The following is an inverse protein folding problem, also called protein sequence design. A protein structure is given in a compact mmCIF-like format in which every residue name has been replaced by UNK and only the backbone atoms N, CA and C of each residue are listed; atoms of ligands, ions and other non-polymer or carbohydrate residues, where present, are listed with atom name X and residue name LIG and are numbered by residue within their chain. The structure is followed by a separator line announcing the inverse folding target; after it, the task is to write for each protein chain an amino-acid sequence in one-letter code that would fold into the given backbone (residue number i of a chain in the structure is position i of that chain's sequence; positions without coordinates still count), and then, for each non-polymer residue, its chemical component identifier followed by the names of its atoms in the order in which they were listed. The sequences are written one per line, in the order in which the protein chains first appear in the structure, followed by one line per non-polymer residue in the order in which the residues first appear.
data_IF_314495206137
#
_entry.id   IF_314495206137
#
_cell.length_a   1.000
_cell.length_b   1.000
_cell.length_c   1.000
_cell.angle_alpha   90.00
_cell.angle_beta   90.00
_cell.angle_gamma   90.00
#
_symmetry.space_group_name_H-M   'P 1'
#
loop_
_entity.id
_entity.type
_entity.pdbx_description
1 polymer ?
#
# COMPACT_ATOMS: atom_id res chain seq x y z
N UNK A 1 -37.44 18.53 -6.18
CA UNK A 1 -36.92 19.16 -4.73
C UNK A 1 -36.46 17.83 -4.11
N UNK A 2 -37.76 16.53 -3.86
CA UNK A 2 -37.46 15.81 -2.80
C UNK A 2 -35.75 14.99 -3.03
N UNK A 3 -35.38 15.10 -4.03
CA UNK A 3 -33.77 14.08 -4.90
C UNK A 3 -32.97 15.11 -4.18
N UNK A 4 -32.64 16.66 -4.29
CA UNK A 4 -31.88 17.57 -4.34
C UNK A 4 -32.03 17.94 -2.12
N UNK A 5 -32.90 17.42 -1.53
CA UNK A 5 -32.89 17.85 -0.05
C UNK A 5 -32.20 16.28 0.32
N UNK A 6 -32.21 15.14 -0.22
CA UNK A 6 -31.75 14.03 -0.25
C UNK A 6 -30.37 14.05 -0.23
N UNK A 7 -30.15 14.47 -1.41
CA UNK A 7 -27.74 15.00 -1.56
C UNK A 7 -28.22 15.80 -0.66
N UNK A 8 -28.42 16.91 -0.77
CA UNK A 8 -28.11 17.95 0.87
C UNK A 8 -27.70 16.95 2.09
N UNK A 9 -28.74 15.80 2.58
CA UNK A 9 -28.85 15.83 3.81
C UNK A 9 -27.73 14.74 3.68
N UNK A 10 -27.49 13.64 2.50
CA UNK A 10 -26.64 13.06 2.38
C UNK A 10 -24.74 14.08 2.57
N UNK A 11 -24.86 14.97 1.76
CA UNK A 11 -23.60 15.49 1.89
C UNK A 11 -23.50 15.62 3.24
N UNK A 12 -24.65 16.76 4.17
CA UNK A 12 -24.51 17.35 5.54
C UNK A 12 -24.06 15.99 6.18
N UNK A 13 -24.32 14.92 5.97
CA UNK A 13 -24.21 13.59 7.12
C UNK A 13 -22.43 13.30 6.43
N UNK A 14 -22.18 12.94 5.94
CA UNK A 14 -21.03 12.98 4.78
C UNK A 14 -19.76 14.02 5.76
N UNK A 15 -19.88 15.30 5.43
CA UNK A 15 -19.36 16.23 5.92
C UNK A 15 -19.13 16.24 7.77
N UNK A 16 -19.93 15.69 8.63
CA UNK A 16 -20.39 15.47 9.89
C UNK A 16 -19.49 13.81 10.67
N UNK A 17 -19.16 13.54 9.56
CA UNK A 17 -18.80 11.79 10.07
C UNK A 17 -17.77 11.65 9.68
N UNK A 18 -16.89 13.23 9.18
CA UNK A 18 -15.96 12.84 7.99
C UNK A 18 -14.84 13.59 9.62
N UNK A 19 -13.60 12.98 9.52
CA UNK A 19 -12.59 13.51 10.54
C UNK A 19 -11.53 14.37 8.98
N UNK A 20 -11.80 16.29 9.19
CA UNK A 20 -11.84 17.06 8.32
C UNK A 20 -10.20 17.18 8.04
N UNK A 21 -8.74 16.92 9.25
CA UNK A 21 -8.12 16.75 9.41
C UNK A 21 -7.11 15.58 8.57
N UNK A 22 -7.72 14.15 8.42
CA UNK A 22 -7.51 13.62 7.87
C UNK A 22 -8.24 13.22 6.10
N UNK A 23 -9.10 14.01 5.81
CA UNK A 23 -10.07 14.27 4.37
C UNK A 23 -9.19 14.98 3.57
N UNK A 24 -9.15 16.32 4.49
CA UNK A 24 -9.64 17.50 3.12
C UNK A 24 -7.73 17.79 2.98
N UNK A 25 -6.80 17.67 3.73
CA UNK A 25 -5.21 17.41 2.92
C UNK A 25 -4.88 16.57 2.01
N UNK A 26 -5.59 15.10 1.92
CA UNK A 26 -5.38 14.34 0.85
C UNK A 26 -6.07 14.48 -0.37
N UNK A 27 -7.36 15.43 -0.20
CA UNK A 27 -7.90 15.82 -1.25
C UNK A 27 -7.76 17.16 -1.84
N UNK A 28 -7.25 17.96 -1.17
CA UNK A 28 -6.65 19.23 -1.68
C UNK A 28 -5.36 19.01 -2.58
N UNK A 29 -4.91 18.24 -2.28
CA UNK A 29 -3.56 17.92 -3.02
C UNK A 29 -4.02 16.79 -4.03
N UNK A 30 -4.58 15.90 -4.24
CA UNK A 30 -5.31 15.38 -5.40
C UNK A 30 -5.64 16.13 -6.26
N UNK A 31 -6.58 17.17 -5.94
CA UNK A 31 -7.35 17.86 -6.29
C UNK A 31 -6.30 19.83 -7.30
N UNK A 32 -5.35 18.97 -6.80
CA UNK A 32 -3.90 20.58 -6.92
C UNK A 32 -3.29 19.45 -7.93
N UNK A 33 -2.75 18.47 -7.67
CA UNK A 33 -2.05 17.85 -8.98
C UNK A 33 -2.67 17.46 -10.17
N UNK A 34 -4.34 17.39 -10.03
CA UNK A 34 -5.13 17.26 -11.32
C UNK A 34 -5.43 18.40 -12.12
N UNK A 35 -5.64 19.50 -11.31
CA UNK A 35 -5.71 20.53 -11.77
C UNK A 35 -4.35 20.86 -12.46
N UNK A 36 -3.30 21.16 -11.92
CA UNK A 36 -2.10 21.28 -12.34
C UNK A 36 -1.63 20.89 -13.85
N UNK A 37 -2.05 19.11 -13.84
CA UNK A 37 -1.72 18.17 -14.84
C UNK A 37 -2.71 18.64 -16.00
N UNK A 38 -4.06 19.41 -15.71
CA UNK A 38 -4.83 19.98 -16.91
C UNK A 38 -4.36 21.14 -17.44
N UNK A 39 -3.78 22.11 -16.35
CA UNK A 39 -3.02 23.33 -17.20
C UNK A 39 -2.24 23.24 -17.99
N UNK A 40 -0.67 22.44 -17.54
CA UNK A 40 -0.17 22.30 -18.40
C UNK A 40 0.91 20.65 -17.76
N UNK A 41 0.08 19.55 -18.87
CA UNK A 41 0.96 17.96 -19.02
C UNK A 41 1.95 17.87 -18.66
N UNK A 42 2.68 18.74 -19.28
CA UNK A 42 4.59 18.42 -19.41
C UNK A 42 5.05 18.98 -18.58
N UNK A 43 5.01 20.14 -17.95
CA UNK A 43 5.74 20.39 -16.68
C UNK A 43 5.11 19.51 -15.30
N UNK A 44 3.63 19.32 -15.68
CA UNK A 44 3.50 18.79 -14.51
C UNK A 44 4.48 16.92 -14.04
N UNK A 45 4.48 16.68 -15.79
CA UNK A 45 4.95 15.08 -16.12
C UNK A 45 6.60 15.15 -15.53
N UNK A 46 7.00 16.39 -16.05
CA UNK A 46 8.24 16.58 -15.82
C UNK A 46 8.63 16.79 -14.17
N UNK A 47 7.57 17.43 -13.28
CA UNK A 47 7.98 18.01 -12.04
C UNK A 47 7.90 16.65 -11.13
N UNK A 48 6.73 15.60 -11.33
CA UNK A 48 6.61 14.61 -10.54
C UNK A 48 7.65 13.41 -11.37
N UNK A 49 8.35 13.42 -12.17
CA UNK A 49 9.41 12.35 -12.87
C UNK A 49 10.38 12.93 -12.07
N UNK A 50 11.04 14.09 -12.07
CA UNK A 50 12.03 14.70 -11.37
C UNK A 50 11.45 14.51 -9.52
N UNK A 51 10.52 14.86 -8.94
CA UNK A 51 10.43 14.24 -7.40
C UNK A 51 10.79 12.85 -7.11
N UNK A 52 9.85 12.24 -7.95
CA UNK A 52 10.14 10.58 -8.78
C UNK A 52 11.78 9.96 -8.33
N UNK A 53 12.66 10.62 -9.48
CA UNK A 53 14.08 10.39 -9.27
C UNK A 53 14.52 10.64 -8.29
N UNK A 54 14.30 11.86 -7.53
CA UNK A 54 15.31 12.18 -6.62
C UNK A 54 14.73 11.25 -5.14
N UNK A 55 13.58 10.95 -5.16
CA UNK A 55 13.11 10.29 -3.88
C UNK A 55 13.69 8.69 -4.34
N UNK A 56 13.77 8.34 -5.17
CA UNK A 56 14.65 7.13 -5.64
C UNK A 56 15.91 7.32 -5.39
N UNK A 57 16.62 8.58 -6.09
CA UNK A 57 18.43 7.94 -5.66
C UNK A 57 18.75 8.55 -4.20
N UNK A 58 17.85 9.17 -3.24
CA UNK A 58 18.04 9.47 -2.19
C UNK A 58 17.76 8.08 -0.57
N UNK A 59 16.99 7.53 -1.31
CA UNK A 59 15.72 6.22 -0.69
C UNK A 59 15.91 5.19 -0.92
N UNK A 60 16.59 4.99 -2.09
CA UNK A 60 16.54 3.55 -2.54
C UNK A 60 17.38 2.38 -1.68
N UNK A 61 18.12 2.61 -0.83
CA UNK A 61 18.57 1.72 0.38
C UNK A 61 17.46 1.30 1.26
N UNK A 62 16.84 2.53 1.47
CA UNK A 62 15.85 2.25 2.64
C UNK A 62 14.59 1.33 2.16
N UNK A 63 14.21 1.49 0.54
CA UNK A 63 12.96 0.91 0.52
C UNK A 63 13.55 -0.81 0.13
N UNK A 64 15.07 -0.96 -0.52
CA UNK A 64 15.41 -2.12 0.03
C UNK A 64 15.67 -2.78 1.08
N UNK A 65 16.14 -1.98 2.44
CA UNK A 65 16.39 -2.58 3.08
C UNK A 65 14.89 -2.94 4.21
N UNK A 66 14.09 -2.16 3.84
CA UNK A 66 12.56 -2.08 4.56
C UNK A 66 11.69 -3.41 3.58
N UNK A 67 11.71 -3.28 2.60
CA UNK A 67 11.64 -4.78 1.85
C UNK A 67 12.19 -6.23 2.17
N UNK A 68 13.10 -6.25 2.30
CA UNK A 68 14.28 -7.02 2.97
C UNK A 68 13.61 -7.52 4.80
N UNK A 69 13.59 -6.10 5.10
CA UNK A 69 13.14 -6.18 6.57
C UNK A 69 11.67 -7.57 6.51
N UNK A 70 10.74 -6.48 5.88
CA UNK A 70 9.45 -7.27 6.08
C UNK A 70 9.60 -8.40 5.51
N UNK A 71 10.19 -9.13 4.89
CA UNK A 71 10.35 -10.66 4.59
C UNK A 71 10.82 -11.15 5.61
N UNK A 72 11.90 -10.87 6.52
CA UNK A 72 12.72 -11.28 7.23
C UNK A 72 11.38 -11.74 8.51
N UNK A 73 10.90 -10.45 8.66
CA UNK A 73 9.58 -10.15 9.99
C UNK A 73 8.46 -11.25 9.55
N UNK A 74 7.91 -11.51 8.53
CA UNK A 74 6.80 -12.39 7.86
C UNK A 74 7.27 -13.63 8.62
N UNK A 75 8.61 -14.25 8.03
CA UNK A 75 9.30 -15.39 8.29
C UNK A 75 9.33 -15.79 9.70
N UNK A 76 9.91 -14.70 10.50
CA UNK A 76 10.22 -15.02 11.68
C UNK A 76 8.69 -15.11 12.33
N UNK A 77 7.74 -14.31 12.10
CA UNK A 77 6.01 -14.80 12.77
C UNK A 77 5.50 -16.06 12.57
N UNK A 78 5.90 -16.52 11.14
CA UNK A 78 5.70 -17.54 11.08
C UNK A 78 5.81 -18.81 12.40
N UNK A 79 7.60 -18.93 11.58
CA UNK A 79 8.16 -19.89 12.81
C UNK A 79 7.96 -19.40 14.23
N UNK A 80 7.26 -18.70 15.16
CA UNK A 80 7.26 -17.62 16.28
C UNK A 80 6.49 -18.41 16.91
N UNK A 81 6.09 -18.49 17.98
CA UNK A 81 5.17 -18.29 18.38
C UNK A 81 3.34 -17.62 18.08
N UNK A 82 4.06 -16.21 17.75
CA UNK A 82 2.91 -15.64 17.13
C UNK A 82 2.08 -15.82 16.06
N UNK A 83 2.47 -16.82 15.10
CA UNK A 83 2.46 -17.43 13.87
C UNK A 83 0.99 -18.53 14.53
N UNK A 84 1.28 -18.59 16.02
CA UNK A 84 -0.40 -19.44 16.69
C UNK A 84 -1.06 -18.22 16.89
N UNK A 85 -1.22 -17.02 16.98
CA UNK A 85 -2.23 -15.93 17.26
C UNK A 85 -3.52 -15.90 16.84
N UNK A 86 -4.40 -16.06 17.52
CA UNK A 86 -5.83 -15.77 16.82
C UNK A 86 -6.41 -14.79 16.54
N UNK A 87 -6.31 -13.86 15.52
CA UNK A 87 -7.28 -12.59 14.91
C UNK A 87 -8.34 -12.98 15.78
N UNK A 88 -8.67 -11.83 16.43
CA UNK A 88 -9.81 -11.46 17.26
C UNK A 88 -10.29 -12.56 18.77
N UNK A 89 -8.76 -13.06 19.41
CA UNK A 89 -8.94 -13.34 20.69
C UNK A 89 -8.92 -15.05 20.57
N UNK A 90 -9.18 -15.78 21.54
CA UNK A 90 -8.77 -16.94 21.65
C UNK A 90 -9.62 -17.86 21.67
N UNK A 91 -11.46 -17.32 21.36
CA UNK A 91 -12.40 -17.79 21.28
C UNK A 91 -12.59 -17.26 19.54
N UNK A 92 -12.15 -16.92 18.90
CA UNK A 92 -12.12 -16.10 17.97
C UNK A 92 -12.68 -17.65 16.90
N UNK A 93 -13.77 -17.68 16.04
CA UNK A 93 -14.33 -18.57 15.13
C UNK A 93 -14.17 -17.98 13.57
N UNK A 94 -13.33 -18.54 12.88
CA UNK A 94 -13.88 -18.21 11.31
C UNK A 94 -15.39 -17.88 11.05
N UNK A 95 -15.78 -16.92 10.51
CA UNK A 95 -16.52 -16.22 9.97
C UNK A 95 -16.97 -16.93 8.46
N UNK A 96 -15.85 -17.00 7.60
CA UNK A 96 -16.05 -17.37 6.40
C UNK A 96 -16.13 -18.66 6.26
N UNK A 97 -16.73 -18.99 5.08
CA UNK A 97 -16.20 -20.78 4.55
C UNK A 97 -14.49 -21.05 3.90
N UNK A 98 -14.09 -22.03 4.07
CA UNK A 98 -12.21 -21.83 3.45
C UNK A 98 -12.90 -21.47 2.03
N UNK A 99 -13.56 -22.15 1.37
CA UNK A 99 -13.85 -21.42 -0.30
C UNK A 99 -13.91 -20.06 -0.25
N UNK A 100 -14.75 -19.09 0.40
CA UNK A 100 -15.16 -17.72 0.30
C UNK A 100 -13.63 -17.21 0.88
N UNK A 101 -13.19 -17.66 1.94
CA UNK A 101 -12.09 -16.94 2.41
C UNK A 101 -11.02 -17.35 0.81
N UNK A 102 -10.75 -18.29 0.58
CA UNK A 102 -10.16 -18.46 -0.85
C UNK A 102 -10.07 -17.72 -1.84
N UNK A 103 -11.47 -17.26 -2.18
CA UNK A 103 -11.95 -16.82 -3.33
C UNK A 103 -11.44 -15.06 -3.17
N UNK A 104 -11.90 -14.89 -1.94
CA UNK A 104 -11.85 -13.00 -1.41
C UNK A 104 -9.96 -12.88 -1.64
N UNK A 105 -8.95 -13.89 -1.05
CA UNK A 105 -8.23 -13.75 -1.08
C UNK A 105 -7.13 -13.60 -2.21
N UNK A 106 -7.63 -14.47 -3.27
CA UNK A 106 -7.16 -14.57 -4.24
C UNK A 106 -7.74 -13.50 -5.29
N UNK A 107 -9.02 -12.93 -5.03
CA UNK A 107 -9.34 -12.10 -5.59
C UNK A 107 -8.55 -10.68 -5.54
N UNK A 108 -8.54 -10.69 -4.31
CA UNK A 108 -7.55 -9.32 -3.64
C UNK A 108 -5.93 -9.37 -3.67
N UNK A 109 -5.74 -10.15 -3.49
CA UNK A 109 -4.31 -10.82 -3.81
C UNK A 109 -3.92 -10.55 -5.61
N UNK A 110 -4.22 -11.28 -6.65
CA UNK A 110 -4.15 -11.39 -7.98
C UNK A 110 -5.00 -10.01 -8.67
N UNK A 111 -4.86 -9.30 -8.20
CA UNK A 111 -5.08 -7.50 -8.78
C UNK A 111 -4.53 -7.68 -10.35
N UNK A 112 -4.88 -6.70 -10.74
CA UNK A 112 -4.89 -6.34 -12.07
C UNK A 112 -3.44 -5.83 -12.35
N UNK A 113 -2.61 -5.62 -11.16
CA UNK A 113 -0.92 -5.41 -11.26
C UNK A 113 -0.40 -6.24 -11.90
N UNK A 114 -0.70 -7.62 -10.86
CA UNK A 114 0.19 -8.83 -11.23
C UNK A 114 -0.25 -9.27 -12.81
N UNK A 115 -1.51 -8.96 -12.96
CA UNK A 115 -2.40 -9.93 -14.00
C UNK A 115 -1.47 -9.15 -15.38
N UNK A 116 -1.11 -7.60 -15.70
CA UNK A 116 -0.81 -6.97 -16.35
C UNK A 116 1.02 -6.61 -15.78
N UNK A 117 1.25 -6.66 -14.74
CA UNK A 117 2.97 -7.00 -15.13
C UNK A 117 3.97 -7.84 -14.87
N UNK A 118 3.00 -9.22 -14.51
CA UNK A 118 3.62 -10.44 -15.06
C UNK A 118 3.75 -10.82 -16.11
N UNK A 119 3.38 -10.22 -17.05
CA UNK A 119 3.40 -10.05 -18.50
C UNK A 119 4.43 -8.37 -19.30
N UNK A 120 4.02 -7.73 -18.66
CA UNK A 120 4.89 -6.48 -18.93
C UNK A 120 6.03 -6.76 -18.60
N UNK A 121 6.54 -6.36 -17.07
CA UNK A 121 7.92 -6.12 -16.52
C UNK A 121 8.94 -7.28 -17.39
N UNK A 122 8.88 -8.35 -17.65
CA UNK A 122 9.65 -9.27 -18.32
C UNK A 122 10.05 -8.51 -19.76
N UNK A 123 8.59 -8.12 -20.46
CA UNK A 123 9.34 -7.44 -21.92
C UNK A 123 9.81 -5.83 -21.49
N UNK A 124 9.67 -5.30 -20.29
CA UNK A 124 10.44 -4.30 -20.04
C UNK A 124 11.96 -4.44 -19.84
N UNK A 125 12.27 -5.19 -18.98
CA UNK A 125 13.29 -5.71 -18.63
C UNK A 125 14.31 -6.26 -19.91
N UNK A 126 13.00 -6.88 -20.59
CA UNK A 126 13.94 -7.54 -21.89
C UNK A 126 14.34 -6.99 -23.31
N UNK A 127 13.64 -5.80 -23.12
CA UNK A 127 14.23 -4.10 -24.38
C UNK A 127 14.57 -3.36 -23.99
N UNK A 128 14.83 -3.57 -22.57
CA UNK A 128 16.14 -2.32 -21.49
C UNK A 128 15.85 -2.87 -20.36
N UNK A 129 16.83 -4.01 -20.21
CA UNK A 129 18.12 -3.84 -18.66
C UNK A 129 18.95 -3.07 -18.56
N UNK A 130 18.22 -2.50 -17.41
CA UNK A 130 19.49 -1.79 -16.61
C UNK A 130 20.61 -2.02 -16.70
N UNK A 131 20.94 -1.36 -16.53
CA UNK A 131 22.85 -0.75 -16.61
C UNK A 131 23.65 -1.53 -15.75
N UNK A 132 23.28 -1.57 -14.50
CA UNK A 132 24.05 -2.81 -13.37
C UNK A 132 23.81 -4.34 -13.54
N UNK A 133 22.99 -4.76 -14.83
CA UNK A 133 22.62 -6.04 -14.58
C UNK A 133 23.83 -6.45 -15.96
N UNK A 134 24.63 -5.77 -16.59
CA UNK A 134 25.40 -6.39 -17.81
C UNK A 134 24.68 -6.71 -18.72
N UNK A 135 23.75 -6.93 -18.77
CA UNK A 135 23.06 -7.57 -19.96
C UNK A 135 22.58 -7.24 -20.94
N UNK A 136 22.81 -7.40 -22.30
CA UNK A 136 22.86 -6.97 -23.87
C UNK A 136 21.11 -7.05 -23.77
N UNK A 137 20.30 -6.00 -24.34
CA UNK A 137 19.26 -5.69 -24.78
C UNK A 137 18.67 -7.24 -25.89
N UNK A 138 17.47 -7.79 -25.63
CA UNK A 138 17.12 -9.15 -26.22
C UNK A 138 18.53 -10.55 -26.23
N UNK A 139 19.28 -10.55 -25.42
CA UNK A 139 20.00 -11.26 -25.27
C UNK A 139 19.45 -12.92 -24.01
N UNK A 140 19.77 -14.17 -23.65
CA UNK A 140 19.82 -14.68 -23.41
C UNK A 140 19.75 -14.15 -21.48
N UNK A 141 20.87 -13.20 -21.28
CA UNK A 141 21.33 -12.73 -20.15
C UNK A 141 20.00 -11.80 -19.82
N UNK A 142 19.43 -10.61 -21.21
CA UNK A 142 18.42 -10.42 -20.44
C UNK A 142 16.98 -10.76 -19.94
N UNK A 143 16.94 -11.82 -20.69
CA UNK A 143 15.97 -12.76 -20.47
C UNK A 143 15.51 -13.74 -19.09
N UNK A 144 17.31 -13.80 -18.72
CA UNK A 144 17.30 -14.04 -17.50
C UNK A 144 17.14 -13.47 -16.20
N UNK A 145 17.70 -11.81 -16.61
CA UNK A 145 17.50 -11.02 -15.45
C UNK A 145 16.09 -10.55 -15.36
N UNK A 146 15.02 -10.66 -16.53
CA UNK A 146 13.80 -9.82 -16.68
C UNK A 146 12.99 -10.61 -15.91
N UNK A 147 13.14 -12.22 -15.94
CA UNK A 147 12.27 -13.29 -15.58
C UNK A 147 12.73 -13.48 -13.81
N UNK A 148 14.04 -13.39 -13.47
CA UNK A 148 14.29 -13.19 -12.24
C UNK A 148 13.86 -12.07 -11.42
N UNK A 149 13.73 -11.00 -12.22
CA UNK A 149 13.45 -9.60 -11.72
C UNK A 149 11.80 -9.73 -11.37
N UNK A 150 11.09 -10.18 -12.58
CA UNK A 150 9.68 -10.32 -12.06
C UNK A 150 9.33 -11.14 -10.75
N UNK A 151 9.77 -12.34 -10.61
CA UNK A 151 9.57 -13.20 -10.02
C UNK A 151 10.21 -12.30 -8.75
N UNK A 152 11.48 -11.87 -8.39
CA UNK A 152 11.43 -11.20 -7.27
C UNK A 152 10.59 -10.33 -6.75
N UNK A 153 9.98 -9.45 -7.52
CA UNK A 153 8.87 -8.50 -7.58
C UNK A 153 7.50 -8.90 -7.40
N UNK A 154 7.23 -9.92 -7.73
CA UNK A 154 5.33 -10.33 -7.68
C UNK A 154 5.95 -11.79 -6.55
N UNK A 155 6.84 -12.25 -6.06
CA UNK A 155 6.18 -13.48 -4.98
C UNK A 155 6.58 -12.71 -3.40
N UNK A 156 7.48 -13.42 -3.04
CA UNK A 156 7.72 -12.62 -1.60
C UNK A 156 7.63 -11.58 -1.01
N UNK A 157 8.31 -10.82 -1.60
CA UNK A 157 8.95 -9.16 -1.21
C UNK A 157 7.51 -8.27 -1.21
N UNK A 158 6.60 -8.13 -2.20
CA UNK A 158 5.26 -7.49 -2.30
C UNK A 158 4.24 -7.92 -1.15
N UNK A 159 4.23 -9.33 -0.86
CA UNK A 159 3.22 -9.86 0.09
C UNK A 159 3.77 -9.86 1.62
N UNK A 160 5.20 -10.01 1.69
CA UNK A 160 6.02 -9.17 3.12
C UNK A 160 5.38 -8.23 3.55
N UNK A 161 5.49 -7.17 2.28
CA UNK A 161 5.36 -5.15 2.69
C UNK A 161 4.10 -5.34 3.10
N UNK A 162 3.13 -5.55 2.10
CA UNK A 162 1.44 -5.82 2.46
C UNK A 162 1.18 -6.46 3.92
N UNK A 163 1.56 -7.69 3.76
CA UNK A 163 1.20 -8.72 4.95
C UNK A 163 1.56 -8.03 6.69
N UNK A 164 3.35 -6.91 6.97
CA UNK A 164 3.36 -6.78 7.78
C UNK A 164 2.30 -5.51 8.48
N UNK A 165 2.13 -4.80 7.82
CA UNK A 165 1.15 -3.80 8.22
C UNK A 165 -0.26 -4.30 8.55
N UNK A 166 -1.18 -5.13 7.91
CA UNK A 166 -2.35 -5.89 7.81
C UNK A 166 -2.18 -6.81 8.96
N UNK A 167 -0.91 -7.33 9.48
CA UNK A 167 -1.14 -8.31 10.59
C UNK A 167 -1.35 -7.21 11.89
N UNK A 168 -0.42 -6.17 11.92
CA UNK A 168 -0.67 -5.34 12.78
C UNK A 168 -1.57 -4.69 13.06
N UNK A 169 -2.38 -4.55 11.85
CA UNK A 169 -3.67 -3.45 12.03
C UNK A 169 -4.69 -4.79 12.35
N UNK A 170 -4.43 -5.58 11.93
CA UNK A 170 -5.62 -7.09 12.53
C UNK A 170 -5.50 -6.63 13.96
N UNK A 171 -4.42 -7.33 14.60
CA UNK A 171 -3.98 -7.43 16.22
C UNK A 171 -4.04 -6.11 16.91
N UNK A 172 -3.97 -4.96 16.50
CA UNK A 172 -4.28 -3.68 17.02
C UNK A 172 -5.59 -3.81 17.06
N UNK A 173 -6.55 -3.61 16.04
CA UNK A 173 -7.97 -3.53 16.23
C UNK A 173 -8.78 -5.02 16.82
N UNK A 174 -8.27 -5.93 16.28
CA UNK A 174 -9.29 -7.09 16.94
C UNK A 174 -9.12 -7.66 17.76
N UNK A 175 -7.81 -7.54 18.46
CA UNK A 175 -7.18 -8.39 19.68
C UNK A 175 -6.69 -6.86 20.86
N UNK A 176 -6.44 -5.99 20.60
CA UNK A 176 -6.05 -4.93 21.38
C UNK A 176 -7.23 -3.94 21.53
N UNK A 177 -8.37 -3.87 20.36
CA UNK A 177 -9.74 -2.81 20.52
C UNK A 177 -8.96 -1.13 20.13
N UNK A 178 -8.14 -0.99 19.05
CA UNK A 178 -7.46 -0.01 19.26
C UNK A 178 -8.19 0.55 17.63
N UNK A 179 -8.45 1.52 17.55
CA UNK A 179 -8.98 2.45 16.11
C UNK A 179 -8.91 1.65 14.75
N UNK A 180 -9.47 1.43 14.05
CA UNK A 180 -9.36 1.36 12.47
C UNK A 180 -8.92 2.33 12.05
N UNK A 181 -7.52 2.39 11.96
CA UNK A 181 -6.57 3.67 11.16
C UNK A 181 -5.23 2.66 11.23
N UNK A 182 -4.69 3.59 10.66
CA UNK A 182 -3.07 3.61 10.37
C UNK A 182 -2.42 4.11 11.50
N UNK A 183 -2.94 5.37 12.44
CA UNK A 183 -2.63 5.37 13.82
C UNK A 183 -2.94 4.34 15.15
N UNK A 184 -3.84 3.26 14.99
CA UNK A 184 -4.26 2.52 15.80
C UNK A 184 -3.02 1.37 16.11
N UNK A 185 -2.40 0.48 15.27
CA UNK A 185 -0.81 0.03 15.71
C UNK A 185 0.11 1.04 15.96
N UNK A 186 0.47 2.06 15.44
CA UNK A 186 1.27 2.95 15.80
C UNK A 186 1.21 3.64 17.04
N UNK A 187 -0.14 3.48 17.97
CA UNK A 187 -0.22 3.89 19.17
C UNK A 187 0.35 2.65 20.13
N UNK A 188 0.37 1.93 19.77
CA UNK A 188 1.28 0.21 20.73
C UNK A 188 2.89 0.73 20.72
N UNK A 189 3.30 1.58 19.76
CA UNK A 189 4.54 1.74 19.58
C UNK A 189 4.98 3.07 20.49
N UNK A 190 4.17 3.93 19.84
CA UNK A 190 4.56 5.55 20.17
C UNK A 190 3.52 6.05 21.19
N UNK A 191 2.52 5.22 21.52
CA UNK A 191 1.77 5.77 23.04
C UNK A 191 0.75 6.86 22.35
N UNK A 192 0.42 7.94 23.47
CA UNK A 192 -0.65 8.63 23.12
C UNK A 192 0.07 9.64 22.00
N UNK A 193 1.21 9.73 21.58
CA UNK A 193 1.90 10.66 20.35
C UNK A 193 1.25 10.59 19.43
N UNK A 194 0.81 9.04 19.07
CA UNK A 194 0.17 8.55 17.64
C UNK A 194 -1.26 9.10 18.10
N UNK A 195 -2.13 9.52 18.72
CA UNK A 195 -3.05 9.55 18.98
C UNK A 195 -3.60 11.24 18.45
N UNK A 196 -4.59 11.75 18.67
CA UNK A 196 -5.14 13.10 18.55
C UNK A 196 -4.72 13.59 17.30
N UNK A 197 -4.48 15.03 17.26
CA UNK A 197 -3.66 16.11 16.38
C UNK A 197 -2.67 14.50 15.33
N UNK A 198 -1.95 14.35 15.94
CA UNK A 198 -0.31 13.48 15.28
C UNK A 198 -0.92 11.95 14.51
N UNK A 199 -1.96 11.57 15.38
CA UNK A 199 -3.01 10.64 14.74
C UNK A 199 -3.98 10.58 13.30
N UNK A 200 -4.51 11.82 13.21
CA UNK A 200 -4.54 12.21 12.42
C UNK A 200 -3.53 12.85 10.75
N UNK A 201 -2.91 13.19 11.33
CA UNK A 201 -1.87 13.57 10.25
C UNK A 201 -1.49 12.03 9.80
N UNK A 202 -1.14 11.21 10.82
CA UNK A 202 -0.81 9.78 10.19
C UNK A 202 -1.98 9.02 9.19
N UNK A 203 -2.98 9.45 9.95
CA UNK A 203 -3.92 8.54 9.09
C UNK A 203 -4.46 9.27 7.61
N UNK A 204 -3.87 10.39 7.49
CA UNK A 204 -3.95 11.49 6.66
C UNK A 204 -2.90 10.92 5.18
N UNK A 205 -1.84 11.02 5.68
CA UNK A 205 -0.87 10.29 4.87
C UNK A 205 -0.75 9.35 4.44
N UNK A 206 -1.64 8.13 5.49
CA UNK A 206 -2.01 7.23 5.00
C UNK A 206 -3.29 6.84 3.74
N UNK A 207 -4.51 7.87 3.94
CA UNK A 207 -5.37 7.84 3.02
C UNK A 207 -4.73 8.90 1.68
N UNK A 208 -4.06 9.64 1.62
CA UNK A 208 -3.18 10.05 0.53
C UNK A 208 -2.14 9.26 -0.23
N UNK A 209 -1.40 8.29 0.41
CA UNK A 209 -0.74 7.05 -0.14
C UNK A 209 -1.68 6.18 -0.51
N UNK A 210 -2.79 5.53 -0.17
CA UNK A 210 -3.56 4.73 -0.94
C UNK A 210 -4.29 5.58 -1.86
N UNK A 211 -5.05 6.81 -1.94
CA UNK A 211 -5.44 7.21 -3.17
C UNK A 211 -4.58 7.58 -4.27
N UNK A 212 -3.28 7.88 -4.17
CA UNK A 212 -2.05 7.92 -4.85
C UNK A 212 -0.91 6.60 -5.43
N UNK A 213 -1.63 5.67 -5.31
CA UNK A 213 -1.02 4.39 -5.48
C UNK A 213 -2.32 3.78 -6.47
N UNK A 214 -3.41 4.06 -6.27
CA UNK A 214 -4.70 3.35 -7.31
C UNK A 214 -4.22 4.05 -8.69
#
# INVERSE_FOLDING_TARGET
VIFLSEVAAIFRQLIETTRPLVFWPPVILLAGALAFSLIDFDEFHSTVSAANGWLLSHFDWLFSYASFAAVGLILWVVFSPLGSVRIGGPDAKPILSRWNWFSITLCTTIAIGILFWGAAEPMFHMNGPPAFSGAVAHSVDAESFAVSSMFMHWTFTPYAIYSVPALAFALAHYNLGRPYSLSGPLSLVFGRAALGKSGAIIDAIGLYALVAGV
#
